data_IF_519539371651
#
_entry.id   IF_519539371651
#
_cell.length_a   1.000
_cell.length_b   1.000
_cell.length_c   1.000
_cell.angle_alpha   90.00
_cell.angle_beta   90.00
_cell.angle_gamma   90.00
#
_symmetry.space_group_name_H-M   'P 1'
#
loop_
_entity.id
_entity.type
_entity.pdbx_description
1 polymer ?
#
# COMPACT_ATOMS: atom_id res chain seq x y z
N UNK A 1 -37.69 -17.59 -42.09
CA UNK A 1 -36.40 -17.72 -41.85
C UNK A 1 -35.60 -17.32 -40.96
N UNK A 2 -35.46 -18.17 -39.36
CA UNK A 2 -35.46 -17.09 -38.06
C UNK A 2 -33.90 -17.20 -38.60
N UNK A 3 -33.50 -16.17 -37.55
CA UNK A 3 -32.20 -15.57 -37.55
C UNK A 3 -32.16 -16.13 -35.80
N UNK A 4 -31.11 -16.46 -35.15
CA UNK A 4 -31.36 -17.38 -34.18
C UNK A 4 -30.05 -16.03 -33.14
N UNK A 5 -31.11 -15.96 -32.03
CA UNK A 5 -30.83 -15.90 -30.61
C UNK A 5 -29.21 -15.48 -30.65
N UNK A 6 -28.64 -14.22 -30.38
CA UNK A 6 -27.37 -14.00 -29.66
C UNK A 6 -27.99 -13.70 -28.05
N UNK A 7 -28.24 -14.85 -27.16
CA UNK A 7 -28.32 -14.59 -25.91
C UNK A 7 -27.37 -15.63 -25.21
N UNK A 8 -25.95 -15.26 -24.74
CA UNK A 8 -25.35 -15.94 -23.63
C UNK A 8 -23.93 -14.80 -23.20
N UNK A 9 -24.45 -14.17 -22.34
CA UNK A 9 -23.16 -13.73 -21.13
C UNK A 9 -23.90 -13.30 -20.20
N UNK A 10 -24.59 -14.22 -19.41
CA UNK A 10 -25.32 -13.21 -17.89
C UNK A 10 -25.57 -14.47 -17.14
N UNK A 11 -24.50 -14.58 -16.93
CA UNK A 11 -24.14 -15.51 -15.24
C UNK A 11 -22.67 -15.46 -14.77
N UNK A 12 -22.97 -15.48 -13.33
CA UNK A 12 -21.79 -15.14 -12.51
C UNK A 12 -20.86 -15.59 -13.31
N UNK A 13 -20.30 -16.82 -14.09
CA UNK A 13 -18.64 -17.11 -14.82
C UNK A 13 -18.30 -16.31 -15.88
N UNK A 14 -19.28 -15.41 -16.46
CA UNK A 14 -19.22 -14.61 -17.67
C UNK A 14 -18.77 -13.19 -16.80
N UNK A 15 -18.98 -12.98 -15.63
CA UNK A 15 -18.58 -11.65 -14.60
C UNK A 15 -17.16 -12.01 -14.37
N UNK A 16 -16.99 -13.16 -13.37
CA UNK A 16 -15.35 -13.43 -13.52
C UNK A 16 -14.76 -13.94 -14.31
N UNK A 17 -15.11 -14.03 -15.56
CA UNK A 17 -14.57 -14.34 -16.52
C UNK A 17 -13.77 -12.44 -17.43
N UNK A 18 -14.57 -11.77 -17.45
CA UNK A 18 -14.52 -10.15 -17.71
C UNK A 18 -13.85 -9.71 -16.74
N UNK A 19 -13.79 -10.06 -15.35
CA UNK A 19 -13.17 -9.41 -14.36
C UNK A 19 -11.55 -10.12 -14.22
N UNK A 20 -11.24 -11.26 -14.71
CA UNK A 20 -10.16 -11.60 -14.90
C UNK A 20 -8.93 -11.23 -15.92
N UNK A 21 -10.07 -11.09 -16.90
CA UNK A 21 -9.36 -10.47 -18.12
C UNK A 21 -8.87 -9.26 -18.09
N UNK A 22 -9.75 -8.36 -17.56
CA UNK A 22 -9.41 -7.03 -16.99
C UNK A 22 -8.39 -6.89 -15.85
N UNK A 23 -8.51 -7.52 -15.08
CA UNK A 23 -7.01 -8.04 -13.65
C UNK A 23 -5.99 -7.96 -15.03
N UNK A 24 -5.93 -9.00 -16.01
CA UNK A 24 -4.57 -9.19 -16.12
C UNK A 24 -4.40 -8.18 -17.21
N UNK A 25 -5.07 -7.38 -18.09
CA UNK A 25 -4.81 -6.07 -18.71
C UNK A 25 -3.91 -5.17 -18.07
N UNK A 26 -4.63 -5.13 -16.46
CA UNK A 26 -4.21 -4.03 -15.84
C UNK A 26 -2.86 -4.48 -15.37
N UNK A 27 -2.25 -5.59 -14.85
CA UNK A 27 -1.21 -6.11 -14.55
C UNK A 27 -0.36 -5.74 -15.97
N UNK A 28 -0.71 -6.08 -16.81
CA UNK A 28 0.59 -6.12 -18.15
C UNK A 28 0.49 -4.64 -17.97
N UNK A 29 -0.36 -3.80 -18.24
CA UNK A 29 -0.07 -2.41 -18.05
C UNK A 29 0.89 -1.45 -16.72
N UNK A 30 0.55 -2.10 -15.91
CA UNK A 30 1.49 -2.13 -14.77
C UNK A 30 2.89 -2.78 -14.45
N UNK A 31 3.38 -3.73 -15.34
CA UNK A 31 4.98 -4.27 -15.86
C UNK A 31 5.30 -3.49 -17.11
N UNK A 32 4.51 -3.01 -17.59
CA UNK A 32 4.84 -2.21 -19.21
C UNK A 32 5.19 -0.97 -18.33
N UNK A 33 4.67 -0.10 -17.53
CA UNK A 33 4.54 1.16 -16.75
C UNK A 33 6.24 0.60 -15.97
N UNK A 34 6.20 0.03 -15.51
CA UNK A 34 7.36 -0.46 -14.47
C UNK A 34 8.68 -0.64 -14.95
N UNK A 35 8.57 -1.38 -16.17
CA UNK A 35 9.55 -1.68 -17.39
C UNK A 35 10.11 -0.27 -17.97
N UNK A 36 9.11 0.03 -18.54
CA UNK A 36 9.12 1.83 -19.32
C UNK A 36 9.70 2.88 -17.92
N UNK A 37 9.45 2.76 -16.70
CA UNK A 37 10.34 3.72 -15.33
C UNK A 37 11.65 3.09 -15.52
N UNK A 38 11.83 1.63 -15.53
CA UNK A 38 13.02 1.47 -14.98
C UNK A 38 14.01 1.78 -16.36
N UNK A 39 13.88 1.78 -17.21
CA UNK A 39 14.49 2.41 -18.78
C UNK A 39 14.57 4.25 -18.21
N UNK A 40 13.47 4.86 -18.59
CA UNK A 40 13.90 6.01 -18.61
C UNK A 40 14.55 6.32 -16.95
N UNK A 41 14.14 6.01 -15.59
CA UNK A 41 14.29 6.07 -14.96
C UNK A 41 16.05 6.63 -14.20
N UNK A 42 16.69 5.61 -15.34
CA UNK A 42 18.11 6.23 -14.93
C UNK A 42 19.02 7.47 -15.86
N UNK A 43 17.93 8.17 -16.52
CA UNK A 43 18.42 9.18 -17.64
C UNK A 43 17.54 10.60 -16.53
N UNK A 44 16.31 10.18 -16.62
CA UNK A 44 15.77 10.90 -15.75
C UNK A 44 16.63 11.39 -14.04
N UNK A 45 16.88 10.51 -14.00
CA UNK A 45 17.88 10.53 -11.95
C UNK A 45 19.43 10.95 -12.82
N UNK A 46 19.68 11.08 -13.82
CA UNK A 46 21.11 11.85 -14.06
C UNK A 46 20.31 13.13 -14.26
N UNK A 47 19.52 13.09 -14.83
CA UNK A 47 19.37 14.69 -14.96
C UNK A 47 18.68 15.42 -13.65
N UNK A 48 17.91 14.75 -13.26
CA UNK A 48 17.52 15.33 -11.67
C UNK A 48 18.75 15.53 -10.84
N UNK A 49 19.74 14.64 -10.98
CA UNK A 49 21.58 14.67 -10.35
C UNK A 49 21.95 16.06 -10.68
N UNK A 50 21.78 16.22 -12.32
CA UNK A 50 22.64 17.53 -12.28
C UNK A 50 21.67 18.93 -12.16
N UNK A 51 20.55 18.71 -12.41
CA UNK A 51 19.23 19.68 -11.71
C UNK A 51 19.80 20.28 -10.57
N UNK A 52 20.28 18.76 -9.16
CA UNK A 52 19.74 19.17 -7.74
C UNK A 52 21.45 19.59 -7.88
N UNK A 53 22.67 19.21 -8.74
CA UNK A 53 23.84 19.78 -8.60
C UNK A 53 24.03 21.22 -8.95
N UNK A 54 23.20 21.50 -10.07
CA UNK A 54 23.35 22.90 -10.42
C UNK A 54 22.44 23.94 -9.19
N UNK A 55 21.56 23.47 -8.48
CA UNK A 55 20.63 23.92 -7.92
C UNK A 55 21.18 24.06 -6.52
N UNK A 56 22.03 23.16 -6.12
CA UNK A 56 22.97 23.20 -4.99
C UNK A 56 24.56 24.31 -5.00
N UNK A 57 24.95 24.28 -6.13
CA UNK A 57 25.89 25.27 -6.79
C UNK A 57 24.88 27.35 -6.65
N UNK A 58 23.80 26.95 -7.11
CA UNK A 58 23.01 28.10 -7.02
C UNK A 58 22.74 28.46 -5.70
N UNK A 59 22.32 27.26 -4.99
CA UNK A 59 21.63 27.91 -3.63
C UNK A 59 23.08 28.30 -2.60
N UNK A 60 24.70 27.54 -2.88
CA UNK A 60 25.72 27.71 -2.33
C UNK A 60 25.92 29.29 -2.54
N UNK A 61 25.84 29.44 -4.03
CA UNK A 61 26.48 31.27 -4.44
C UNK A 61 25.46 32.06 -3.78
N UNK A 62 24.07 31.80 -3.47
CA UNK A 62 22.88 32.55 -2.77
C UNK A 62 23.23 32.70 -1.17
N UNK A 63 23.65 31.40 -0.77
CA UNK A 63 24.28 31.14 1.04
C UNK A 63 25.11 32.37 0.55
N UNK A 64 26.30 32.44 0.15
CA UNK A 64 27.17 33.54 0.07
C UNK A 64 27.87 34.33 -0.03
N UNK A 65 26.39 35.07 -0.61
CA UNK A 65 25.75 36.58 -0.95
C UNK A 65 24.37 36.31 0.13
N UNK A 66 24.32 37.15 1.36
CA UNK A 66 23.49 36.89 2.37
C UNK A 66 22.93 38.59 1.86
N UNK A 67 21.96 38.82 0.79
CA UNK A 67 21.33 39.75 0.42
C UNK A 67 19.88 39.79 1.05
N UNK A 68 19.51 40.77 1.84
CA UNK A 68 18.25 40.63 2.90
C UNK A 68 17.21 40.82 1.88
N UNK A 69 16.41 39.80 1.53
CA UNK A 69 15.32 39.99 1.27
C UNK A 69 14.59 38.56 0.69
N UNK A 70 15.14 37.98 0.00
CA UNK A 70 14.56 36.50 -0.79
C UNK A 70 14.34 35.58 0.11
N UNK A 71 15.20 35.20 1.72
CA UNK A 71 14.75 34.05 2.83
C UNK A 71 13.24 34.43 3.74
N UNK A 72 12.63 35.81 3.54
CA UNK A 72 11.62 35.27 3.46
C UNK A 72 10.61 34.78 3.03
N UNK A 73 10.78 34.98 1.35
CA UNK A 73 9.98 34.24 0.57
C UNK A 73 9.58 32.54 -0.03
N UNK A 74 11.15 32.09 0.97
CA UNK A 74 11.39 30.58 0.69
C UNK A 74 10.74 29.76 1.92
N UNK A 75 10.87 31.08 3.08
CA UNK A 75 10.63 30.59 4.30
C UNK A 75 9.30 30.33 4.52
N UNK A 76 8.05 31.48 3.90
CA UNK A 76 6.83 31.28 3.57
C UNK A 76 6.20 29.88 2.95
N UNK A 77 6.85 29.77 1.42
CA UNK A 77 6.42 28.50 0.87
C UNK A 77 6.56 27.32 1.99
N UNK A 78 7.72 26.97 2.29
CA UNK A 78 8.26 25.89 3.04
C UNK A 78 7.34 26.12 4.62
N UNK A 79 6.86 26.57 4.71
CA UNK A 79 5.72 27.21 5.59
C UNK A 79 3.93 26.89 5.26
N UNK A 80 3.62 27.24 3.95
CA UNK A 80 2.16 26.88 3.53
C UNK A 80 2.10 25.26 2.80
N UNK A 81 3.25 24.78 2.67
CA UNK A 81 3.62 23.75 1.86
C UNK A 81 3.78 22.63 3.17
N UNK A 82 4.11 23.12 4.46
CA UNK A 82 3.85 22.02 5.61
C UNK A 82 2.76 22.14 6.44
N UNK A 83 2.10 23.58 6.46
CA UNK A 83 0.76 23.34 6.76
C UNK A 83 -0.37 22.43 5.83
N UNK A 84 -0.21 23.15 4.65
CA UNK A 84 -1.35 22.56 3.63
C UNK A 84 -1.30 20.72 3.39
N UNK A 85 -0.23 20.59 3.68
CA UNK A 85 0.52 18.67 3.42
C UNK A 85 0.59 17.78 4.20
N UNK A 86 0.71 18.67 5.50
CA UNK A 86 0.76 18.23 6.93
C UNK A 86 -0.28 16.45 7.26
N UNK A 87 -1.51 16.25 6.34
CA UNK A 87 -2.28 15.60 6.23
C UNK A 87 -2.38 14.40 5.61
N UNK A 88 -2.20 15.16 4.29
CA UNK A 88 -1.87 13.96 3.16
C UNK A 88 -0.36 13.52 3.11
N UNK A 89 0.52 14.13 4.25
CA UNK A 89 2.27 13.42 4.44
C UNK A 89 1.79 12.50 5.35
N UNK A 90 1.17 12.06 6.45
CA UNK A 90 0.73 11.14 7.22
C UNK A 90 -0.24 10.01 6.42
N UNK A 91 -0.67 10.21 5.69
CA UNK A 91 -1.18 8.90 4.79
C UNK A 91 -0.03 8.23 3.65
N UNK A 92 1.26 8.83 3.60
CA UNK A 92 2.00 8.45 2.58
C UNK A 92 2.71 7.84 3.69
N UNK A 93 2.98 8.72 5.02
CA UNK A 93 3.82 7.67 6.40
C UNK A 93 3.15 6.28 6.15
N UNK A 94 1.99 6.52 6.22
CA UNK A 94 1.56 4.89 6.82
C UNK A 94 1.44 3.97 5.93
N UNK A 95 0.97 4.48 4.14
CA UNK A 95 1.49 3.89 2.76
C UNK A 95 2.71 3.05 2.80
N UNK A 96 3.81 3.99 3.16
CA UNK A 96 5.07 3.47 3.23
C UNK A 96 5.31 2.77 4.64
N UNK A 97 5.40 2.93 5.86
CA UNK A 97 5.27 1.92 7.08
C UNK A 97 4.78 0.29 6.18
N UNK A 98 3.22 0.37 5.88
CA UNK A 98 2.62 -0.75 5.46
C UNK A 98 3.67 -1.70 4.29
N UNK A 99 4.26 -0.59 2.97
CA UNK A 99 5.10 -1.23 2.30
C UNK A 99 6.27 -1.98 2.68
N UNK A 100 6.91 -0.94 3.78
CA UNK A 100 8.05 -1.55 4.07
C UNK A 100 8.07 -2.82 4.95
N UNK A 101 7.06 -2.42 6.07
CA UNK A 101 6.87 -3.92 6.40
C UNK A 101 6.31 -4.79 5.98
N UNK A 102 5.73 -4.93 4.93
CA UNK A 102 5.88 -6.38 4.26
C UNK A 102 6.93 -6.62 3.12
N UNK A 103 7.64 -5.66 2.80
CA UNK A 103 9.50 -5.90 1.84
C UNK A 103 9.73 -6.62 3.47
N UNK A 104 10.11 -5.97 5.07
CA UNK A 104 11.00 -6.61 5.63
C UNK A 104 10.58 -8.06 5.72
N UNK A 105 8.67 -8.43 6.13
CA UNK A 105 8.56 -9.66 6.02
C UNK A 105 8.68 -10.69 5.18
N UNK A 106 8.35 -9.96 3.60
CA UNK A 106 9.02 -10.53 2.77
C UNK A 106 10.10 -11.58 2.88
N UNK A 107 11.06 -10.60 3.36
CA UNK A 107 12.85 -11.00 3.56
C UNK A 107 13.10 -11.75 5.25
N UNK A 108 12.28 -12.22 5.98
CA UNK A 108 12.06 -13.47 6.86
C UNK A 108 12.12 -12.32 7.71
N UNK A 109 12.28 -10.65 8.07
CA UNK A 109 12.45 -10.05 9.51
C UNK A 109 10.96 -10.24 10.05
N UNK A 110 10.86 -10.85 11.04
CA UNK A 110 9.73 -10.88 12.10
C UNK A 110 9.41 -9.14 12.95
N UNK A 111 8.65 -8.67 12.99
CA UNK A 111 8.06 -7.49 13.64
C UNK A 111 7.67 -7.74 15.34
N UNK A 112 7.95 -6.87 15.83
CA UNK A 112 7.98 -6.76 17.52
C UNK A 112 7.05 -7.43 17.84
N UNK A 113 5.70 -6.87 17.38
CA UNK A 113 4.50 -7.78 17.85
C UNK A 113 4.49 -9.55 17.68
N UNK A 114 4.94 -9.94 16.32
CA UNK A 114 5.38 -11.05 16.48
C UNK A 114 6.57 -11.59 17.39
N UNK A 115 7.30 -10.93 17.71
CA UNK A 115 8.63 -11.71 18.41
C UNK A 115 7.86 -11.32 20.16
N UNK A 116 7.18 -10.18 20.59
CA UNK A 116 6.63 -10.22 21.78
C UNK A 116 5.19 -11.50 22.51
N UNK A 117 4.44 -11.66 20.90
CA UNK A 117 3.59 -12.76 20.93
C UNK A 117 4.07 -14.26 21.57
N UNK A 118 5.82 -14.54 20.72
CA UNK A 118 6.21 -15.63 20.59
C UNK A 118 6.96 -15.46 22.05
N UNK A 119 7.09 -14.59 22.60
CA UNK A 119 7.61 -14.62 24.11
C UNK A 119 6.89 -14.66 24.92
N UNK A 120 5.60 -14.33 24.92
CA UNK A 120 4.16 -14.83 25.74
C UNK A 120 4.19 -16.01 25.62
N UNK A 121 4.13 -16.66 24.36
CA UNK A 121 3.75 -18.27 23.90
C UNK A 121 5.07 -18.91 24.63
N UNK A 122 6.31 -18.74 25.36
CA UNK A 122 7.28 -19.13 25.39
C UNK A 122 7.26 -19.33 27.35
N UNK A 123 6.84 -18.34 27.75
CA UNK A 123 7.01 -17.89 29.26
C UNK A 123 5.33 -19.03 29.75
N UNK A 124 4.19 -18.83 28.77
CA UNK A 124 3.24 -19.66 29.21
C UNK A 124 3.47 -21.03 29.37
N UNK A 125 4.74 -21.82 27.73
CA UNK A 125 4.51 -23.09 27.78
C UNK A 125 5.66 -23.32 29.00
N UNK A 126 6.76 -22.39 29.23
CA UNK A 126 7.44 -22.46 30.47
C UNK A 126 6.81 -22.72 31.55
N UNK A 127 5.65 -22.07 32.11
CA UNK A 127 4.80 -21.82 33.04
C UNK A 127 4.81 -23.60 32.97
N UNK A 128 3.63 -23.49 31.85
CA UNK A 128 3.18 -25.56 31.51
C UNK A 128 3.95 -26.39 32.37
N UNK A 129 5.54 -26.40 31.38
CA UNK A 129 6.62 -27.03 31.55
C UNK A 129 6.43 -27.29 33.25
N UNK A 130 7.11 -26.78 33.41
CA UNK A 130 7.29 -26.43 35.73
C UNK A 130 5.82 -26.53 36.24
N UNK A 131 5.03 -26.71 35.88
CA UNK A 131 3.78 -27.09 36.50
C UNK A 131 2.93 -28.51 36.52
N UNK A 132 3.62 -28.85 34.98
CA UNK A 132 3.14 -30.49 34.63
C UNK A 132 4.23 -30.63 33.70
N UNK A 133 4.96 -31.69 34.58
CA UNK A 133 5.69 -32.70 33.78
C UNK A 133 5.36 -33.81 32.58
N UNK A 134 3.68 -33.33 32.18
CA UNK A 134 2.99 -34.22 31.30
C UNK A 134 1.57 -33.91 31.06
N UNK A 135 1.71 -32.95 30.25
CA UNK A 135 0.74 -32.49 29.16
C UNK A 135 0.64 -31.36 28.48
N UNK A 136 1.18 -31.59 26.86
CA UNK A 136 1.04 -30.41 26.04
C UNK A 136 -0.07 -29.51 25.77
N UNK A 137 -0.77 -28.56 26.20
CA UNK A 137 -1.81 -27.55 25.72
C UNK A 137 -1.86 -27.56 24.27
N UNK A 138 -2.90 -27.95 23.73
CA UNK A 138 -3.41 -27.69 22.20
C UNK A 138 -3.62 -26.14 21.79
N UNK A 139 -3.00 -26.06 20.52
CA UNK A 139 -3.01 -24.65 20.38
C UNK A 139 -4.52 -23.83 20.04
N UNK A 140 -5.29 -22.84 20.48
CA UNK A 140 -6.30 -21.98 20.56
C UNK A 140 -6.57 -22.15 19.19
N UNK A 141 -7.83 -22.91 18.37
CA UNK A 141 -8.37 -22.82 17.23
C UNK A 141 -9.12 -21.16 16.98
N UNK A 142 -8.49 -19.88 15.96
CA UNK A 142 -8.82 -19.17 16.03
C UNK A 142 -10.29 -18.99 15.35
N UNK A 143 -11.49 -18.30 16.03
CA UNK A 143 -12.90 -18.53 15.12
C UNK A 143 -13.08 -17.64 13.87
N UNK A 144 -13.13 -18.69 13.12
CA UNK A 144 -14.08 -18.31 11.88
C UNK A 144 -14.80 -17.17 12.09
N UNK A 145 -14.66 -16.08 11.13
CA UNK A 145 -15.89 -14.95 11.26
C UNK A 145 -16.38 -15.59 9.97
N UNK A 146 -18.16 -16.13 10.95
CA UNK A 146 -19.10 -16.38 9.83
C UNK A 146 -19.57 -14.99 8.77
N UNK A 147 -19.37 -14.86 7.84
CA UNK A 147 -19.79 -14.06 6.52
C UNK A 147 -21.45 -14.14 6.59
N UNK A 148 -22.10 -13.57 6.62
CA UNK A 148 -23.55 -13.56 7.28
C UNK A 148 -24.17 -13.50 5.48
N UNK A 149 -25.13 -14.27 5.05
CA UNK A 149 -25.85 -14.43 4.19
C UNK A 149 -26.71 -12.94 4.45
N UNK A 150 -26.90 -12.03 3.68
CA UNK A 150 -28.28 -11.50 3.70
C UNK A 150 -28.52 -11.14 2.56
N UNK A 151 -30.19 -11.94 2.48
CA UNK A 151 -31.13 -11.82 1.25
C UNK A 151 -32.02 -10.94 2.11
N UNK A 152 -32.70 -9.91 1.21
CA UNK A 152 -33.52 -9.41 0.92
C UNK A 152 -33.89 -8.18 -0.16
N UNK A 153 -34.68 -8.70 -1.23
CA UNK A 153 -35.04 -8.03 -2.09
C UNK A 153 -35.90 -6.93 -1.59
N UNK A 154 -36.15 -5.39 -2.80
CA UNK A 154 -37.51 -4.84 -2.85
C UNK A 154 -37.89 -4.81 -4.43
N UNK A 155 -38.60 -5.11 -4.52
CA UNK A 155 -39.20 -4.42 -6.27
C UNK A 155 -38.86 -3.17 -7.08
N UNK A 156 -38.73 -2.79 -7.79
CA UNK A 156 -39.12 -1.62 -8.27
C UNK A 156 -40.79 -0.94 -8.60
N UNK A 157 -41.11 0.25 -8.35
CA UNK A 157 -42.47 0.50 -8.31
C UNK A 157 -41.98 1.43 -9.62
N UNK A 158 -43.11 1.34 -10.63
CA UNK A 158 -42.95 2.51 -11.45
C UNK A 158 -43.85 3.72 -11.32
N UNK A 159 -43.02 4.94 -12.10
CA UNK A 159 -43.80 6.35 -12.20
C UNK A 159 -42.73 7.00 -13.42
N UNK A 160 -43.24 7.34 -15.09
CA UNK A 160 -43.27 8.37 -15.35
C UNK A 160 -43.00 8.20 -16.62
#
# INVERSE_FOLDING_TARGET
MAMKSSGKASGPDGIAEAVAASAQQIWQAGLGAYAKAQQDGGALFDSLVREGAELHRLTQQFVGDPAPGLGGKVGRLAESVGRQASGSWKTIEKIFEERVARSLRGLGVPSRDEVEALRRDIAALRAAIETDGQAVPKPPKRPATKRATRSAGAKPQDIG
#
